data_IF_799665897003
#
_entry.id   IF_799665897003
#
_cell.length_a   1.000
_cell.length_b   1.000
_cell.length_c   1.000
_cell.angle_alpha   90.00
_cell.angle_beta   90.00
_cell.angle_gamma   90.00
#
_symmetry.space_group_name_H-M   'P 1'
#
loop_
_entity.id
_entity.type
_entity.pdbx_description
1 polymer ?
#
# COMPACT_ATOMS: atom_id res chain seq x y z
N UNK A 1 -22.90 29.91 -9.16
CA UNK A 1 -22.90 29.52 -10.10
C UNK A 1 -21.85 28.91 -10.38
N UNK A 2 -20.64 29.86 -10.97
CA UNK A 2 -19.42 29.17 -11.32
C UNK A 2 -18.88 28.66 -10.34
N UNK A 3 -18.99 28.54 -8.98
CA UNK A 3 -18.71 27.88 -7.83
C UNK A 3 -18.86 26.31 -7.74
N UNK A 4 -19.87 25.90 -8.72
CA UNK A 4 -20.74 24.49 -8.67
C UNK A 4 -19.71 24.12 -9.52
N UNK A 5 -19.23 24.12 -10.73
CA UNK A 5 -17.99 23.96 -11.44
C UNK A 5 -16.95 23.35 -10.55
N UNK A 6 -16.33 24.25 -9.75
CA UNK A 6 -15.15 23.76 -9.16
C UNK A 6 -15.74 22.80 -7.84
N UNK A 7 -16.83 22.53 -7.60
CA UNK A 7 -17.58 21.90 -6.40
C UNK A 7 -17.79 20.77 -6.79
N UNK A 8 -17.95 20.39 -8.25
CA UNK A 8 -18.20 19.63 -8.78
C UNK A 8 -17.05 18.86 -9.07
N UNK A 9 -15.74 19.26 -9.32
CA UNK A 9 -14.52 18.94 -9.33
C UNK A 9 -13.96 18.21 -7.94
N UNK A 10 -14.08 18.76 -6.65
CA UNK A 10 -13.98 18.80 -5.88
C UNK A 10 -14.73 17.48 -5.16
N UNK A 11 -16.02 17.16 -5.43
CA UNK A 11 -16.74 16.42 -5.04
C UNK A 11 -16.63 14.81 -5.73
N UNK A 12 -15.98 15.15 -7.25
CA UNK A 12 -15.77 14.25 -7.79
C UNK A 12 -14.50 13.68 -7.56
N UNK A 13 -13.82 14.35 -6.94
CA UNK A 13 -11.96 13.55 -6.18
C UNK A 13 -12.24 12.90 -4.73
N UNK A 14 -12.97 14.02 -3.96
CA UNK A 14 -14.07 12.81 -2.67
C UNK A 14 -14.61 11.99 -2.85
N UNK A 15 -15.46 11.48 -4.02
CA UNK A 15 -15.90 10.32 -4.27
C UNK A 15 -15.30 9.19 -4.82
N UNK A 16 -14.01 9.33 -5.54
CA UNK A 16 -13.38 8.68 -5.78
C UNK A 16 -12.63 7.91 -4.49
N UNK A 17 -12.26 8.96 -3.14
CA UNK A 17 -11.77 8.30 -2.12
C UNK A 17 -12.80 8.09 -0.92
N UNK A 18 -14.43 8.44 -1.08
CA UNK A 18 -15.10 7.53 -0.17
C UNK A 18 -15.01 5.93 0.43
N UNK A 19 -14.89 5.06 -1.01
CA UNK A 19 -14.27 3.99 -0.65
C UNK A 19 -13.22 3.62 -0.04
N UNK A 20 -12.50 4.01 0.24
CA UNK A 20 -11.12 4.12 0.78
C UNK A 20 -11.51 3.75 2.76
N UNK A 21 -11.90 4.57 3.37
CA UNK A 21 -11.97 4.22 4.78
C UNK A 21 -12.58 3.10 4.76
N UNK A 22 -12.22 2.10 5.89
CA UNK A 22 -12.64 0.96 6.14
C UNK A 22 -11.92 0.10 5.52
N UNK A 23 -10.88 0.08 4.54
CA UNK A 23 -10.06 -0.46 4.03
C UNK A 23 -9.30 -0.81 5.13
N UNK A 24 -8.49 -2.12 5.14
CA UNK A 24 -7.42 -2.68 5.99
C UNK A 24 -6.06 -2.55 5.04
N UNK A 25 -5.18 -2.02 5.93
CA UNK A 25 -3.70 -2.03 5.17
C UNK A 25 -2.68 -3.11 6.10
N UNK A 26 -1.92 -3.78 5.07
CA UNK A 26 -0.64 -4.29 5.78
C UNK A 26 0.23 -3.29 5.82
N UNK A 27 0.90 -2.79 6.91
CA UNK A 27 2.01 -1.55 6.90
C UNK A 27 3.21 -2.46 7.28
N UNK A 28 4.26 -2.46 6.26
CA UNK A 28 5.41 -3.36 6.57
C UNK A 28 6.59 -2.31 6.66
N UNK A 29 7.04 -2.12 7.99
CA UNK A 29 7.76 -1.11 8.23
C UNK A 29 8.91 -1.66 9.33
N UNK A 30 10.15 -1.58 9.17
CA UNK A 30 11.26 -1.98 10.52
C UNK A 30 11.52 -1.50 11.42
N UNK A 31 11.18 0.34 11.42
CA UNK A 31 11.46 1.40 12.09
C UNK A 31 10.24 1.86 13.04
N UNK A 32 10.32 1.61 14.46
CA UNK A 32 9.13 1.96 15.12
C UNK A 32 8.64 3.64 14.81
N UNK A 33 9.44 4.33 14.57
CA UNK A 33 9.47 6.16 14.51
C UNK A 33 8.13 5.69 12.89
N UNK A 34 8.81 5.13 12.22
CA UNK A 34 8.21 5.78 10.64
C UNK A 34 7.02 4.95 11.17
N UNK A 35 7.20 3.77 11.63
CA UNK A 35 5.68 2.68 11.98
C UNK A 35 4.57 3.81 12.18
N UNK A 36 4.83 4.16 13.37
CA UNK A 36 4.31 5.30 14.30
C UNK A 36 3.78 6.02 13.43
N UNK A 37 4.52 7.10 12.64
CA UNK A 37 4.53 8.00 11.72
C UNK A 37 3.38 7.54 10.92
N UNK A 38 3.92 6.45 9.84
CA UNK A 38 2.72 6.12 9.03
C UNK A 38 1.41 5.49 9.13
N UNK A 39 1.26 5.09 10.26
CA UNK A 39 0.32 4.15 10.83
C UNK A 39 -0.67 5.36 11.15
N UNK A 40 -0.12 6.99 11.91
CA UNK A 40 -1.28 7.79 12.48
C UNK A 40 -1.50 8.70 10.91
N UNK A 41 -1.07 8.54 10.34
CA UNK A 41 -1.33 9.46 8.91
C UNK A 41 -2.20 8.55 7.98
N UNK A 42 -2.62 7.14 8.16
CA UNK A 42 -2.90 6.51 7.64
C UNK A 42 -4.41 6.04 8.20
N UNK A 43 -4.20 6.00 9.08
CA UNK A 43 -5.63 6.14 10.07
C UNK A 43 -6.24 7.63 10.19
N UNK A 44 -5.30 8.52 9.81
CA UNK A 44 -6.53 9.74 10.34
C UNK A 44 -7.46 9.75 8.72
N UNK A 45 -6.94 9.12 8.05
CA UNK A 45 -7.70 9.35 6.69
C UNK A 45 -8.76 7.98 6.49
N UNK A 46 -8.95 7.22 7.78
CA UNK A 46 -9.75 6.12 8.00
C UNK A 46 -9.57 4.88 7.14
N UNK A 47 -8.19 4.70 7.26
CA UNK A 47 -7.78 2.62 6.82
C UNK A 47 -7.33 2.08 8.11
N UNK A 48 -7.61 0.94 8.24
CA UNK A 48 -7.59 0.51 9.40
C UNK A 48 -6.01 -0.16 8.93
N UNK A 49 -5.49 -0.26 10.12
CA UNK A 49 -3.59 -0.36 9.67
C UNK A 49 -3.37 -1.67 10.89
N UNK A 50 -2.94 -2.52 10.19
CA UNK A 50 -2.07 -3.51 11.25
C UNK A 50 -0.24 -3.48 10.30
N UNK A 51 0.46 -3.84 11.17
CA UNK A 51 1.68 -3.74 10.84
C UNK A 51 2.48 -4.88 11.39
N UNK A 52 3.96 -4.67 10.17
CA UNK A 52 4.58 -5.92 10.71
C UNK A 52 6.09 -5.29 10.21
N UNK A 53 7.14 -5.97 11.11
CA UNK A 53 8.19 -5.12 11.23
C UNK A 53 9.44 -5.89 10.22
N UNK A 54 9.02 -6.62 9.49
CA UNK A 54 10.32 -6.77 8.38
C UNK A 54 9.22 -8.07 7.49
N UNK A 55 9.27 -8.21 6.29
CA UNK A 55 8.99 -9.36 5.21
C UNK A 55 8.51 -10.50 5.48
N UNK A 56 9.21 -11.07 6.50
CA UNK A 56 9.00 -12.18 7.13
C UNK A 56 7.85 -12.73 7.44
N UNK A 57 7.66 -11.52 8.44
CA UNK A 57 6.35 -11.18 9.32
C UNK A 57 5.09 -11.17 8.30
N UNK A 58 5.27 -10.10 7.64
CA UNK A 58 4.49 -9.59 6.45
C UNK A 58 3.90 -11.25 5.49
N UNK A 59 4.65 -11.42 5.36
CA UNK A 59 4.59 -13.13 4.37
C UNK A 59 3.10 -14.11 5.46
N UNK A 60 4.27 -14.22 6.40
CA UNK A 60 3.25 -14.97 7.87
C UNK A 60 2.23 -14.46 7.81
N UNK A 61 1.63 -12.82 7.78
CA UNK A 61 0.25 -12.69 8.53
C UNK A 61 -0.76 -12.80 7.49
N UNK A 62 0.00 -12.67 6.01
CA UNK A 62 -0.93 -12.52 4.62
C UNK A 62 -1.39 -14.30 4.65
N UNK A 63 -0.60 -14.97 5.02
CA UNK A 63 -0.11 -16.38 4.58
C UNK A 63 -1.81 -17.55 5.69
N UNK A 64 -1.37 -15.93 6.88
CA UNK A 64 -3.06 -16.78 7.75
C UNK A 64 -3.94 -16.11 7.95
N UNK A 65 -4.18 -15.34 7.13
CA UNK A 65 -5.25 -14.12 6.60
C UNK A 65 -6.72 -14.94 5.43
N UNK A 66 -7.43 -14.34 6.26
CA UNK A 66 -8.54 -14.81 5.05
C UNK A 66 -8.51 -13.65 3.81
N UNK A 67 -8.62 -14.18 2.51
CA UNK A 67 -8.24 -13.79 1.46
C UNK A 67 -9.59 -12.93 1.42
N UNK A 68 -8.81 -11.33 1.53
CA UNK A 68 -9.28 -9.92 1.20
C UNK A 68 -9.93 -9.44 2.38
N UNK A 69 -8.91 -10.03 3.66
CA UNK A 69 -9.19 -9.54 4.59
C UNK A 69 -8.01 -8.10 4.70
N UNK A 70 -6.71 -8.47 4.14
CA UNK A 70 -6.23 -6.65 3.69
C UNK A 70 -6.02 -6.53 2.38
N UNK A 71 -6.69 -5.11 1.84
CA UNK A 71 -7.17 -4.68 0.97
C UNK A 71 -5.75 -4.29 -0.10
N UNK A 72 -5.03 -4.13 1.10
CA UNK A 72 -3.35 -3.71 0.22
C UNK A 72 -2.38 -4.07 0.96
N UNK A 73 -0.72 -3.58 0.81
CA UNK A 73 0.54 -3.79 1.32
C UNK A 73 1.17 -2.71 0.93
N UNK A 74 1.31 -1.78 1.99
CA UNK A 74 2.41 -0.76 2.06
C UNK A 74 3.77 -1.30 2.44
N UNK A 75 4.94 -1.57 1.74
CA UNK A 75 6.02 -2.68 2.22
C UNK A 75 7.27 -1.57 1.92
N UNK A 76 7.92 -1.34 3.11
CA UNK A 76 9.05 -0.97 3.21
C UNK A 76 10.14 -1.36 2.41
N UNK A 77 11.25 -1.14 1.29
CA UNK A 77 12.02 -1.88 0.55
C UNK A 77 13.41 -2.25 1.36
N UNK A 78 13.84 -1.65 2.39
CA UNK A 78 14.83 -1.78 3.18
C UNK A 78 14.44 -2.19 4.76
N UNK A 79 14.87 -3.72 4.59
CA UNK A 79 14.41 -4.07 6.11
C UNK A 79 15.57 -5.12 6.42
N UNK A 80 15.59 -5.95 7.65
CA UNK A 80 15.91 -6.89 8.26
C UNK A 80 15.88 -8.10 7.76
N UNK A 81 16.52 -9.24 7.67
CA UNK A 81 15.83 -10.31 7.55
C UNK A 81 15.00 -10.59 6.06
N UNK A 82 14.21 -10.43 5.87
CA UNK A 82 13.64 -10.05 4.36
C UNK A 82 13.40 -9.11 3.73
N UNK A 83 14.05 -8.59 2.82
CA UNK A 83 13.29 -6.78 2.45
C UNK A 83 12.34 -6.69 1.46
N UNK A 84 11.75 -6.02 1.49
CA UNK A 84 10.44 -6.02 0.45
C UNK A 84 10.55 -6.44 -0.72
N UNK A 85 11.78 -6.68 -2.23
CA UNK A 85 11.47 -7.50 -2.89
C UNK A 85 11.25 -9.14 -2.39
N UNK A 86 11.84 -9.05 -1.76
CA UNK A 86 12.24 -10.69 -1.15
C UNK A 86 10.77 -11.28 -0.71
N UNK A 87 10.00 -10.24 0.06
CA UNK A 87 8.80 -10.60 0.50
C UNK A 87 7.86 -10.79 -0.89
N UNK A 88 7.83 -9.60 -1.65
CA UNK A 88 6.76 -9.61 -2.92
C UNK A 88 7.11 -10.82 -3.65
N UNK A 89 7.94 -10.97 -3.65
CA UNK A 89 8.19 -12.29 -4.28
C UNK A 89 7.60 -13.61 -3.98
N UNK A 90 7.70 -13.52 -2.46
CA UNK A 90 6.71 -14.81 -1.29
C UNK A 90 5.89 -14.40 -1.71
N UNK A 91 5.09 -13.50 -1.34
CA UNK A 91 3.60 -12.64 -1.89
C UNK A 91 2.88 -13.60 -3.36
N UNK A 92 3.62 -13.30 -3.56
CA UNK A 92 3.17 -13.63 -5.30
C UNK A 92 3.23 -15.24 -5.94
N UNK A 93 4.19 -16.30 -4.74
CA UNK A 93 3.83 -17.38 -4.93
C UNK A 93 3.25 -18.40 -3.32
N UNK A 94 2.14 -17.59 -3.19
CA UNK A 94 1.21 -17.78 -1.63
C UNK A 94 0.13 -18.48 -2.71
N UNK A 95 -0.25 -19.81 -1.91
CA UNK A 95 -1.62 -20.82 -2.71
C UNK A 95 -2.81 -20.18 -3.10
N UNK A 96 -2.89 -19.12 -2.11
CA UNK A 96 -4.83 -18.64 -3.00
C UNK A 96 -4.26 -17.38 -3.59
N UNK A 97 -4.67 -17.67 -4.66
CA UNK A 97 -5.15 -16.84 -5.83
C UNK A 97 -5.44 -15.33 -5.45
N UNK A 98 -6.17 -14.62 -4.36
CA UNK A 98 -6.75 -13.68 -3.95
C UNK A 98 -5.31 -13.03 -3.20
N UNK A 99 -4.86 -13.67 -1.93
CA UNK A 99 -3.21 -13.46 -1.17
C UNK A 99 -2.18 -13.25 -1.95
N UNK A 100 -2.23 -13.76 -3.52
CA UNK A 100 -0.87 -13.63 -4.08
C UNK A 100 -1.07 -12.88 -4.91
N UNK A 101 -2.01 -12.24 -5.32
CA UNK A 101 -2.26 -11.07 -6.17
C UNK A 101 -2.66 -9.98 -5.86
N UNK A 102 -2.37 -9.91 -4.00
CA UNK A 102 -2.27 -8.71 -3.32
C UNK A 102 -2.19 -7.43 -3.70
N UNK A 103 -2.58 -5.98 -4.21
CA UNK A 103 -1.98 -4.84 -4.27
C UNK A 103 -0.29 -4.92 -3.29
N UNK A 104 0.83 -4.57 -3.88
CA UNK A 104 1.49 -4.11 -3.09
C UNK A 104 1.87 -2.92 -3.55
N UNK A 105 2.43 -1.46 -2.59
CA UNK A 105 2.28 -0.47 -3.54
C UNK A 105 4.41 -0.51 -2.01
N UNK A 106 5.46 -0.45 -3.21
CA UNK A 106 6.95 -0.08 -2.36
C UNK A 106 7.22 1.33 -1.44
N UNK A 107 7.73 1.53 -0.82
CA UNK A 107 8.52 2.57 0.08
C UNK A 107 9.70 2.64 -0.02
N UNK A 108 10.23 3.94 -0.03
CA UNK A 108 11.55 3.53 0.00
C UNK A 108 12.17 5.34 -0.55
N UNK A 109 13.03 5.21 0.36
CA UNK A 109 13.79 6.17 0.60
C UNK A 109 14.37 6.78 -0.67
N UNK A 110 14.82 5.99 -2.00
CA UNK A 110 15.13 6.20 -2.65
C UNK A 110 14.02 6.29 -4.19
N UNK A 111 13.66 6.67 -4.83
CA UNK A 111 12.88 6.72 -6.15
C UNK A 111 13.75 6.76 -7.50
N UNK A 112 14.75 6.56 -7.83
CA UNK A 112 15.29 6.49 -9.33
C UNK A 112 14.45 5.40 -9.54
N UNK A 113 14.91 5.81 -11.41
CA UNK A 113 13.89 4.99 -11.92
C UNK A 113 14.39 3.64 -12.14
N UNK A 114 15.59 2.71 -11.93
CA UNK A 114 16.00 1.87 -11.68
C UNK A 114 15.34 0.61 -10.22
N UNK A 115 15.28 1.84 -9.23
CA UNK A 115 14.80 1.31 -8.01
C UNK A 115 13.40 0.84 -8.16
N UNK A 116 12.38 1.73 -8.72
CA UNK A 116 11.41 1.53 -9.24
C UNK A 116 10.72 0.45 -10.04
N UNK A 117 11.66 0.21 -11.76
CA UNK A 117 11.65 -1.15 -11.93
C UNK A 117 11.91 -2.22 -11.61
N UNK A 118 13.26 -2.28 -10.38
CA UNK A 118 13.31 -3.72 -9.32
C UNK A 118 11.81 -4.09 -8.47
N UNK A 119 11.23 -3.23 -8.09
CA UNK A 119 10.32 -3.28 -7.10
C UNK A 119 9.10 -3.81 -8.22
N UNK A 120 8.96 -3.25 -9.64
CA UNK A 120 8.04 -3.73 -10.43
C UNK A 120 8.18 -5.43 -10.98
N UNK A 121 9.25 -5.26 -11.16
CA UNK A 121 10.41 -6.78 -11.25
C UNK A 121 9.55 -7.70 -10.18
N UNK A 122 9.61 -6.74 -8.89
CA UNK A 122 9.13 -8.35 -8.11
C UNK A 122 8.20 -8.15 -7.40
N UNK A 123 7.23 -7.76 -8.55
CA UNK A 123 5.74 -8.22 -8.18
C UNK A 123 5.00 -7.23 -7.51
N UNK A 124 5.82 -5.63 -7.28
CA UNK A 124 5.15 -4.51 -6.58
C UNK A 124 4.27 -4.20 -7.55
N UNK A 125 3.44 -3.33 -7.36
CA UNK A 125 2.41 -2.54 -8.06
C UNK A 125 2.56 -1.39 -8.28
N UNK A 126 3.19 -0.42 -7.43
CA UNK A 126 3.82 0.87 -7.58
C UNK A 126 5.01 0.75 -6.46
N UNK A 127 5.86 2.03 -6.68
CA UNK A 127 7.25 2.01 -6.18
C UNK A 127 7.14 3.79 -5.83
N UNK A 128 6.70 4.12 -4.29
CA UNK A 128 6.68 5.92 -3.93
C UNK A 128 7.96 5.96 -2.76
N UNK A 129 8.43 7.22 -3.14
CA UNK A 129 9.61 7.55 -2.30
C UNK A 129 8.64 7.97 -0.77
N UNK A 130 9.35 7.97 -0.18
CA UNK A 130 9.23 8.80 1.43
C UNK A 130 9.68 9.68 1.70
N UNK A 131 9.61 10.79 2.20
CA UNK A 131 8.40 10.89 2.89
C UNK A 131 6.91 10.40 2.10
N UNK A 132 6.10 10.00 3.10
CA UNK A 132 4.79 9.69 2.51
C UNK A 132 4.01 11.67 1.77
N UNK A 133 3.40 11.52 1.00
CA UNK A 133 3.14 12.35 0.26
C UNK A 133 1.37 11.92 0.10
N UNK A 134 0.58 12.12 1.03
CA UNK A 134 -0.62 11.57 1.18
C UNK A 134 -1.34 11.61 -0.33
N UNK A 135 -1.78 13.34 -0.73
CA UNK A 135 -2.60 13.17 -2.24
C UNK A 135 -1.89 11.74 -3.01
N UNK A 136 -0.87 11.72 -3.61
CA UNK A 136 -0.26 11.04 -4.40
C UNK A 136 -0.57 9.27 -4.03
N UNK A 137 -0.43 8.69 -2.36
CA UNK A 137 -0.62 7.78 -1.92
C UNK A 137 -1.90 7.76 -2.17
N UNK A 138 -2.88 8.23 -2.10
CA UNK A 138 -4.24 8.01 -2.49
C UNK A 138 -4.97 8.02 -3.77
N UNK A 139 -3.93 8.70 -4.54
CA UNK A 139 -4.36 8.73 -5.93
C UNK A 139 -4.17 7.37 -5.94
N UNK A 140 -2.63 6.93 -5.95
CA UNK A 140 -1.95 5.02 -6.48
C UNK A 140 -3.01 4.24 -5.73
N UNK A 141 -3.57 4.23 -4.49
CA UNK A 141 -4.15 3.12 -3.49
C UNK A 141 -5.64 3.25 -4.66
N UNK A 142 -6.29 4.24 -5.04
CA UNK A 142 -7.57 4.39 -5.73
C UNK A 142 -7.08 3.66 -6.92
N UNK A 143 -6.13 3.98 -7.49
CA UNK A 143 -6.39 3.56 -9.05
C UNK A 143 -5.99 2.15 -8.95
N UNK A 144 -5.42 1.39 -8.15
CA UNK A 144 -5.30 0.30 -8.17
C UNK A 144 -6.30 -0.38 -7.85
N UNK A 145 -6.92 0.13 -6.46
CA UNK A 145 -7.77 -0.66 -6.20
C UNK A 145 -9.22 -0.52 -7.05
N UNK A 146 -9.50 0.39 -7.33
CA UNK A 146 -10.25 0.40 -8.61
C UNK A 146 -10.10 -0.40 -9.79
N UNK A 147 -9.07 -0.64 -10.35
CA UNK A 147 -8.93 -1.93 -11.46
C UNK A 147 -8.76 -2.96 -10.79
N UNK A 148 -8.41 -3.33 -9.60
CA UNK A 148 -8.37 -4.73 -9.00
C UNK A 148 -9.96 -5.63 -8.49
N UNK A 149 -10.86 -3.98 -8.20
CA UNK A 149 -12.49 -4.37 -8.25
C UNK A 149 -13.27 -4.71 -9.67
N UNK A 150 -12.33 -4.25 -10.19
CA UNK A 150 -13.18 -4.97 -11.67
C UNK A 150 -12.96 -6.13 -12.21
#
# INVERSE_FOLDING_TARGET
>A
IQTDSDSDTKDEQSDDFLHLPGKRILLVEDNEINQEIETEILQGIGFLIETATDGSIAVDKLAHSEPGYFSLVLMDIQMPVMNGHEASKAIRKLADPVLAQIPIIALSANAFESDRQLSLESGMNEHLAKPIDVPLLLNTISGILKGAGN
#
